data_IF_554029916266
#
_entry.id   IF_554029916266
#
_cell.length_a   1.000
_cell.length_b   1.000
_cell.length_c   1.000
_cell.angle_alpha   90.00
_cell.angle_beta   90.00
_cell.angle_gamma   90.00
#
_symmetry.space_group_name_H-M   'P 1'
#
loop_
_entity.id
_entity.type
_entity.pdbx_description
1 polymer ?
#
# COMPACT_ATOMS: atom_id res chain seq x y z
N UNK A 1 -2.47 6.33 28.88
CA UNK A 1 -4.09 7.30 29.22
C UNK A 1 -4.46 8.36 28.80
N UNK A 2 -3.75 9.11 28.34
CA UNK A 2 -3.74 10.65 27.08
C UNK A 2 -3.38 9.56 25.55
N UNK A 3 -3.26 8.34 25.38
CA UNK A 3 -2.30 7.57 24.75
C UNK A 3 -4.39 6.67 24.16
N UNK A 4 -4.95 6.37 24.67
CA UNK A 4 -6.19 5.83 24.58
C UNK A 4 -7.27 7.13 24.23
N UNK A 5 -7.44 8.10 24.90
CA UNK A 5 -8.04 9.17 24.21
C UNK A 5 -7.68 9.81 23.12
N UNK A 6 -6.17 10.04 22.92
CA UNK A 6 -5.62 10.01 21.66
C UNK A 6 -6.29 9.07 20.30
N UNK A 7 -6.19 7.39 20.93
CA UNK A 7 -6.93 6.83 19.84
C UNK A 7 -8.22 6.75 19.92
N UNK A 8 -8.62 7.34 20.63
CA UNK A 8 -10.12 7.24 20.31
C UNK A 8 -11.20 8.03 19.59
N UNK A 9 -9.90 9.26 19.44
CA UNK A 9 -10.55 10.69 18.92
C UNK A 9 -11.66 11.30 19.89
N UNK A 10 -12.40 12.56 19.21
CA UNK A 10 -13.16 13.11 19.79
C UNK A 10 -15.05 13.00 19.35
N UNK A 11 -14.77 11.84 18.47
CA UNK A 11 -15.67 11.60 17.62
C UNK A 11 -16.26 9.94 17.99
N UNK A 12 -15.64 9.23 19.12
CA UNK A 12 -16.07 7.78 19.23
C UNK A 12 -17.22 8.22 20.84
N UNK A 13 -18.24 7.82 21.24
CA UNK A 13 -18.74 7.56 21.92
C UNK A 13 -18.30 6.63 23.16
N UNK A 14 -18.04 7.05 24.10
CA UNK A 14 -17.34 7.25 25.44
C UNK A 14 -18.32 5.49 25.83
N UNK A 15 -17.70 4.48 26.33
CA UNK A 15 -18.08 3.33 26.92
C UNK A 15 -19.12 3.73 28.53
N UNK A 16 -20.14 2.62 28.17
CA UNK A 16 -20.23 2.99 30.02
C UNK A 16 -19.41 2.65 30.89
N UNK A 17 -19.14 2.95 32.18
CA UNK A 17 -18.34 3.08 32.81
C UNK A 17 -17.09 3.89 33.10
N UNK A 18 -16.54 3.94 31.47
CA UNK A 18 -15.43 5.05 31.01
C UNK A 18 -14.87 6.07 32.26
N UNK A 19 -16.28 7.09 32.72
CA UNK A 19 -15.84 7.91 33.86
C UNK A 19 -15.01 7.02 35.41
N UNK A 20 -15.86 6.14 35.44
CA UNK A 20 -15.55 5.30 37.13
C UNK A 20 -14.06 5.06 36.72
N UNK A 21 -13.70 4.25 35.16
CA UNK A 21 -12.63 3.62 35.22
C UNK A 21 -11.41 4.68 35.50
N UNK A 22 -11.71 5.85 34.64
CA UNK A 22 -10.91 7.11 34.95
C UNK A 22 -10.26 7.70 36.53
N UNK A 23 -11.71 7.42 37.23
CA UNK A 23 -11.47 7.75 38.42
C UNK A 23 -10.66 6.84 39.37
N UNK A 24 -10.82 5.79 39.02
CA UNK A 24 -10.42 4.47 39.87
C UNK A 24 -8.60 4.28 39.50
N UNK A 25 -8.37 4.98 38.20
CA UNK A 25 -6.94 4.55 37.58
C UNK A 25 -6.38 5.77 38.50
N UNK A 26 -7.00 7.26 38.60
CA UNK A 26 -6.64 8.51 38.86
C UNK A 26 -6.31 8.13 40.71
N UNK A 27 -7.35 7.33 41.53
CA UNK A 27 -7.08 7.38 43.03
C UNK A 27 -6.26 5.80 43.26
N UNK A 28 -6.09 5.03 42.44
CA UNK A 28 -4.83 3.74 42.56
C UNK A 28 -4.92 3.09 44.36
N UNK A 29 -6.34 3.04 44.96
CA UNK A 29 -6.19 2.51 45.64
C UNK A 29 -6.07 0.60 45.39
N UNK A 30 -6.15 0.17 46.48
CA UNK A 30 -6.46 -1.64 45.97
C UNK A 30 -7.62 -1.78 45.51
N UNK A 31 -8.63 -0.75 46.10
CA UNK A 31 -10.00 -1.16 45.96
C UNK A 31 -10.23 -1.00 44.92
N UNK A 32 -9.71 0.20 43.79
CA UNK A 32 -10.00 0.78 42.68
C UNK A 32 -9.57 -0.29 41.45
N UNK A 33 -8.30 -0.81 42.17
CA UNK A 33 -7.98 -2.28 41.30
C UNK A 33 -8.61 -3.32 40.85
N UNK A 34 -9.03 -3.90 42.07
CA UNK A 34 -10.43 -4.86 41.74
C UNK A 34 -11.57 -4.23 41.30
N UNK A 35 -11.87 -3.02 41.21
CA UNK A 35 -13.06 -2.41 41.04
C UNK A 35 -12.98 -2.61 39.38
N UNK A 36 -11.23 -2.23 38.79
CA UNK A 36 -11.48 -2.31 37.60
C UNK A 36 -11.30 -3.40 37.10
N UNK A 37 -10.29 -4.33 37.55
CA UNK A 37 -10.56 -5.85 36.85
C UNK A 37 -12.14 -6.79 37.56
N UNK A 38 -12.85 -6.03 37.81
CA UNK A 38 -14.26 -6.93 38.37
C UNK A 38 -15.28 -6.16 37.60
N UNK A 39 -15.36 -4.85 37.61
CA UNK A 39 -16.42 -4.41 36.92
C UNK A 39 -16.11 -2.97 35.83
N UNK A 40 -15.06 -2.45 36.07
CA UNK A 40 -15.13 -1.47 35.15
C UNK A 40 -14.41 -1.88 33.23
N UNK A 41 -13.63 -2.90 33.68
CA UNK A 41 -12.46 -3.32 32.47
C UNK A 41 -13.83 -4.22 31.70
N UNK A 42 -14.30 -4.87 32.39
CA UNK A 42 -15.18 -6.65 31.30
C UNK A 42 -16.13 -5.27 30.43
N UNK A 43 -16.74 -4.23 31.00
CA UNK A 43 -17.95 -3.32 30.42
C UNK A 43 -17.28 -2.36 29.47
N UNK A 44 -16.29 -1.60 29.88
CA UNK A 44 -15.03 -1.06 28.73
C UNK A 44 -14.31 -1.59 27.71
N UNK A 45 -13.79 -3.07 27.71
CA UNK A 45 -13.28 -3.83 26.55
C UNK A 45 -14.08 -4.00 26.06
N UNK A 46 -15.62 -4.55 26.36
CA UNK A 46 -16.72 -5.16 25.57
C UNK A 46 -17.41 -4.17 24.74
N UNK A 47 -17.65 -3.15 25.34
CA UNK A 47 -18.06 -1.85 24.12
C UNK A 47 -16.91 -1.54 23.18
N UNK A 48 -15.55 -1.35 23.92
CA UNK A 48 -14.32 -1.12 22.75
C UNK A 48 -14.50 -1.96 21.76
N UNK A 49 -14.59 -3.48 22.52
CA UNK A 49 -14.30 -3.82 21.20
C UNK A 49 -15.44 -4.32 20.00
N UNK A 50 -16.56 -4.03 20.66
CA UNK A 50 -17.87 -3.26 19.50
C UNK A 50 -17.33 -2.05 18.99
N UNK A 51 -16.74 -1.32 19.46
CA UNK A 51 -16.85 -0.08 18.45
C UNK A 51 -15.63 0.02 17.53
N UNK A 52 -14.40 -1.09 17.80
CA UNK A 52 -13.19 -1.29 17.04
C UNK A 52 -13.28 -2.20 15.96
N UNK A 53 -14.46 -3.09 15.79
CA UNK A 53 -14.97 -3.99 14.46
C UNK A 53 -16.29 -2.85 13.70
N UNK A 54 -16.48 -1.47 13.79
CA UNK A 54 -17.23 -0.60 13.37
C UNK A 54 -16.02 -0.32 12.62
N UNK A 55 -16.37 0.28 10.92
CA UNK A 55 -15.41 1.43 10.15
C UNK A 55 -14.03 2.17 10.34
N UNK A 56 -13.71 1.85 11.62
CA UNK A 56 -12.28 2.26 11.41
C UNK A 56 -11.56 1.45 12.43
N UNK A 57 -10.60 0.07 11.27
CA UNK A 57 -9.81 -0.91 12.20
C UNK A 57 -8.65 -0.43 12.65
N UNK A 58 -7.61 -0.42 13.54
CA UNK A 58 -6.80 -0.45 13.72
C UNK A 58 -6.25 -1.96 14.25
N UNK A 59 -5.46 -2.97 13.09
CA UNK A 59 -4.73 -3.81 13.24
C UNK A 59 -4.45 -5.02 14.44
N UNK A 60 -4.16 -5.70 14.90
CA UNK A 60 -3.52 -6.26 16.24
C UNK A 60 -2.40 -6.93 15.43
N UNK A 61 -1.89 -5.88 16.19
CA UNK A 61 -0.39 -6.83 15.70
C UNK A 61 0.56 -7.75 16.52
N UNK A 62 0.39 -9.13 15.81
CA UNK A 62 1.00 -9.86 16.97
C UNK A 62 2.56 -9.75 17.25
N UNK A 63 2.97 -9.49 18.48
CA UNK A 63 4.55 -8.80 18.85
C UNK A 63 4.19 -9.71 19.90
N UNK A 64 5.92 -10.56 20.41
CA UNK A 64 5.92 -11.25 21.50
C UNK A 64 5.77 -10.14 22.92
N UNK A 65 6.58 -8.96 22.16
CA UNK A 65 6.53 -8.03 23.09
C UNK A 65 6.32 -6.25 22.65
N UNK A 66 4.73 -5.87 23.50
CA UNK A 66 4.68 -4.41 22.73
C UNK A 66 5.92 -3.58 23.31
N UNK A 67 6.47 -3.17 23.91
CA UNK A 67 7.50 -2.17 24.68
C UNK A 67 8.19 -2.28 23.66
N UNK A 68 8.43 -3.26 22.49
CA UNK A 68 9.61 -2.95 21.81
C UNK A 68 9.41 -2.13 20.66
N UNK A 69 8.08 -2.20 20.31
CA UNK A 69 7.16 -0.87 19.04
C UNK A 69 7.26 0.26 19.67
N UNK A 70 7.14 0.15 21.36
CA UNK A 70 6.41 1.75 21.78
C UNK A 70 8.10 2.28 22.18
N UNK A 71 8.63 1.36 22.11
CA UNK A 71 10.65 1.96 22.11
C UNK A 71 10.72 2.48 20.55
N UNK A 72 10.55 2.35 20.27
CA UNK A 72 10.88 2.73 18.39
C UNK A 72 10.05 4.13 18.04
N UNK A 73 9.20 4.49 18.72
CA UNK A 73 8.26 5.69 18.23
C UNK A 73 8.34 5.82 16.62
N UNK A 74 7.65 4.98 16.09
CA UNK A 74 7.80 5.24 14.64
C UNK A 74 6.36 6.05 14.30
N UNK A 75 6.95 7.10 13.79
CA UNK A 75 5.59 8.05 13.42
C UNK A 75 5.23 8.12 11.82
N UNK A 76 5.04 6.72 11.61
CA UNK A 76 4.27 6.62 9.88
C UNK A 76 3.40 5.19 10.37
N UNK A 77 2.52 5.06 9.05
CA UNK A 77 1.91 4.13 8.95
C UNK A 77 3.22 2.74 8.73
N UNK A 78 2.56 2.04 9.52
CA UNK A 78 3.05 0.30 9.80
C UNK A 78 3.12 0.04 8.21
N UNK A 79 3.98 -0.23 7.65
CA UNK A 79 3.60 -1.21 6.09
C UNK A 79 3.98 -2.28 6.61
N UNK A 80 3.23 -3.14 6.85
CA UNK A 80 3.41 -4.51 7.10
C UNK A 80 3.65 -5.14 5.61
N UNK A 81 4.69 -5.83 6.06
CA UNK A 81 5.21 -6.43 4.48
C UNK A 81 3.68 -7.83 4.03
N UNK A 82 3.92 -7.59 2.52
CA UNK A 82 2.57 -8.11 1.94
C UNK A 82 3.39 -9.90 1.87
N UNK A 83 2.05 -10.83 2.27
CA UNK A 83 2.83 -11.84 1.59
C UNK A 83 2.80 -11.97 0.07
N UNK A 84 3.34 -11.48 -0.81
CA UNK A 84 3.80 -11.70 -2.10
C UNK A 84 3.87 -13.22 -2.31
N UNK A 85 4.24 -14.08 -2.10
CA UNK A 85 4.41 -15.18 -2.27
C UNK A 85 2.86 -16.23 -2.56
N UNK A 86 2.31 -15.53 -1.95
CA UNK A 86 0.66 -16.17 -1.51
C UNK A 86 0.08 -15.84 -3.44
N UNK A 87 0.52 -15.38 -4.14
CA UNK A 87 -0.14 -14.80 -5.49
C UNK A 87 0.90 -14.82 -6.55
N UNK A 88 0.28 -15.44 -7.47
CA UNK A 88 0.95 -15.84 -8.62
C UNK A 88 0.96 -14.72 -9.85
N UNK A 89 2.06 -14.65 -10.77
CA UNK A 89 2.36 -13.77 -11.88
C UNK A 89 1.15 -13.30 -12.51
N UNK A 90 0.23 -13.47 -13.10
CA UNK A 90 -1.42 -13.36 -13.32
C UNK A 90 -2.17 -12.66 -12.55
N UNK A 91 -2.21 -13.24 -10.92
CA UNK A 91 -3.02 -12.60 -10.14
C UNK A 91 -2.09 -11.06 -9.74
N UNK A 92 -0.77 -11.04 -9.71
CA UNK A 92 -0.19 -9.78 -9.57
C UNK A 92 -0.57 -9.06 -10.57
N UNK A 93 -1.09 -9.28 -11.60
CA UNK A 93 -1.33 -7.99 -13.32
C UNK A 93 -2.84 -7.77 -12.41
N UNK A 94 -3.65 -8.65 -11.99
CA UNK A 94 -4.69 -8.43 -11.96
C UNK A 94 -4.84 -7.32 -10.73
N UNK A 95 -3.89 -7.56 -9.59
CA UNK A 95 -3.76 -6.44 -8.50
C UNK A 95 -3.65 -5.37 -9.17
N UNK A 96 -2.17 -4.99 -9.83
CA UNK A 96 -2.26 -3.97 -10.62
C UNK A 96 -3.32 -3.29 -11.35
N UNK A 97 -4.08 -4.11 -12.21
CA UNK A 97 -5.08 -3.50 -13.21
C UNK A 97 -6.26 -2.88 -12.12
N UNK A 98 -6.64 -3.23 -10.72
CA UNK A 98 -7.49 -3.62 -9.41
C UNK A 98 -7.09 -1.89 -9.20
N UNK A 99 -5.95 -1.62 -8.72
CA UNK A 99 -5.02 -0.81 -8.37
C UNK A 99 -5.00 0.80 -9.03
N UNK A 100 -4.76 0.58 -10.70
CA UNK A 100 -4.87 1.68 -11.43
C UNK A 100 -6.51 2.05 -11.62
N UNK A 101 -7.15 1.20 -11.84
CA UNK A 101 -8.85 1.09 -11.99
C UNK A 101 -9.19 1.95 -11.13
N UNK A 102 -8.94 1.52 -9.73
CA UNK A 102 -9.79 2.52 -8.56
C UNK A 102 -8.86 3.67 -8.09
N UNK A 103 -7.82 3.67 -9.13
CA UNK A 103 -7.04 5.00 -8.20
C UNK A 103 -7.62 6.03 -9.69
N UNK A 104 -7.82 7.55 -8.71
CA UNK A 104 -8.13 8.43 -9.48
C UNK A 104 -7.41 9.33 -10.24
N UNK A 105 -7.36 10.07 -11.53
CA UNK A 105 -6.24 10.44 -12.45
C UNK A 105 -5.95 9.32 -13.62
N UNK A 106 -6.14 8.00 -13.15
CA UNK A 106 -6.21 7.09 -13.77
C UNK A 106 -7.42 6.36 -14.90
N UNK A 107 -7.31 7.04 -16.45
CA UNK A 107 -8.42 6.86 -17.33
C UNK A 107 -8.05 5.19 -18.07
N UNK A 108 -8.90 4.88 -18.57
CA UNK A 108 -9.15 3.91 -19.53
C UNK A 108 -8.07 2.41 -19.35
N UNK A 109 -7.83 2.03 -18.33
CA UNK A 109 -7.25 0.36 -17.62
C UNK A 109 -7.29 -0.20 -18.91
N UNK A 110 -6.78 -0.84 -19.46
CA UNK A 110 -6.84 -1.50 -20.80
C UNK A 110 -5.38 -2.74 -20.25
N UNK A 111 -5.74 -4.20 -20.43
CA UNK A 111 -5.37 -5.28 -20.54
C UNK A 111 -4.30 -5.28 -22.19
N UNK A 112 -3.29 -5.49 -22.28
CA UNK A 112 -2.88 -5.17 -23.60
C UNK A 112 -2.07 -6.95 -24.01
N UNK A 113 -3.15 -7.97 -23.76
CA UNK A 113 -2.84 -8.99 -24.00
C UNK A 113 -3.96 -9.51 -25.11
N UNK A 114 -3.73 -9.91 -26.13
CA UNK A 114 -3.82 -10.96 -26.87
C UNK A 114 -3.29 -12.41 -26.61
N UNK A 115 -4.29 -13.28 -26.20
CA UNK A 115 -3.68 -14.41 -24.80
C UNK A 115 -2.61 -15.23 -25.63
N UNK A 116 -1.80 -15.27 -26.62
CA UNK A 116 -1.83 -16.69 -27.61
C UNK A 116 -0.25 -16.27 -28.15
N UNK A 117 0.64 -14.55 -27.79
CA UNK A 117 1.72 -14.58 -28.64
C UNK A 117 3.13 -14.16 -27.80
N UNK A 118 4.07 -14.67 -28.20
CA UNK A 118 5.56 -14.29 -27.27
C UNK A 118 5.21 -13.26 -26.25
N UNK A 119 5.08 -13.23 -25.56
CA UNK A 119 5.08 -11.76 -24.42
C UNK A 119 6.08 -10.73 -24.70
N UNK A 120 5.96 -9.81 -25.88
CA UNK A 120 6.81 -8.30 -26.21
C UNK A 120 7.08 -7.66 -25.00
N UNK A 121 6.67 -8.22 -23.64
CA UNK A 121 6.82 -7.06 -22.48
C UNK A 121 5.78 -6.48 -22.00
N UNK A 122 4.76 -6.78 -22.13
CA UNK A 122 3.23 -5.45 -22.17
C UNK A 122 2.25 -6.36 -21.16
N UNK A 123 2.07 -5.84 -19.99
CA UNK A 123 1.14 -6.22 -19.40
C UNK A 123 -0.27 -5.29 -19.75
N UNK A 124 -0.05 -3.86 -19.26
CA UNK A 124 -1.48 -3.11 -19.07
C UNK A 124 -0.95 -1.88 -19.64
N UNK A 125 -1.65 -1.07 -19.64
CA UNK A 125 -2.00 0.25 -20.36
C UNK A 125 -3.01 1.31 -19.82
N UNK A 126 -2.90 2.65 -19.35
CA UNK A 126 -4.11 3.02 -18.92
C UNK A 126 -3.25 4.80 -19.09
N UNK A 127 -4.29 5.59 -18.90
CA UNK A 127 -3.66 7.16 -19.53
C UNK A 127 -4.02 7.84 -18.46
N UNK A 128 -2.77 8.21 -17.66
CA UNK A 128 -2.59 8.81 -16.88
C UNK A 128 -3.05 10.37 -16.50
N UNK A 129 -4.10 11.33 -15.55
CA UNK A 129 -4.69 12.67 -16.43
C UNK A 129 -4.18 13.19 -14.80
N UNK A 130 -3.18 13.99 -15.52
CA UNK A 130 -2.86 15.25 -14.69
C UNK A 130 -4.33 16.59 -14.69
N UNK A 131 -4.45 16.97 -14.12
CA UNK A 131 -5.01 18.13 -13.84
C UNK A 131 -4.18 19.38 -13.38
N UNK A 132 -3.93 20.52 -14.09
CA UNK A 132 -3.05 21.27 -13.85
C UNK A 132 -4.03 22.82 -13.84
N UNK A 133 -3.95 23.33 -12.63
CA UNK A 133 -5.16 24.65 -12.67
C UNK A 133 -4.78 25.25 -13.46
N UNK A 134 -3.42 25.69 -13.82
CA UNK A 134 -3.22 26.75 -15.04
C UNK A 134 -3.13 26.55 -16.37
N UNK A 135 -2.32 24.83 -16.38
CA UNK A 135 -1.87 24.48 -17.36
C UNK A 135 -3.28 23.66 -18.25
N UNK A 136 -3.99 22.97 -17.58
CA UNK A 136 -5.23 22.80 -18.06
C UNK A 136 -5.13 20.87 -17.85
N UNK A 137 -5.59 20.65 -18.90
CA UNK A 137 -5.77 18.49 -18.55
C UNK A 137 -4.86 18.31 -19.58
N UNK A 138 -3.06 17.62 -18.64
CA UNK A 138 -2.57 17.04 -19.81
C UNK A 138 -2.86 15.10 -19.51
N UNK A 139 -2.72 14.81 -20.44
CA UNK A 139 -2.64 13.05 -20.80
C UNK A 139 -1.23 11.92 -20.93
N UNK A 140 -1.08 11.42 -20.35
CA UNK A 140 0.03 10.89 -20.46
C UNK A 140 -0.69 9.17 -21.06
N UNK A 141 0.06 8.28 -22.29
CA UNK A 141 0.11 7.52 -21.74
C UNK A 141 0.91 6.75 -21.03
N UNK A 142 0.43 5.43 -20.59
CA UNK A 142 1.44 5.00 -19.50
C UNK A 142 1.29 3.13 -20.00
N UNK A 143 2.62 2.58 -19.82
CA UNK A 143 2.60 1.32 -19.94
C UNK A 143 3.19 0.58 -18.43
N UNK A 144 2.88 -0.10 -18.45
CA UNK A 144 3.04 -0.89 -17.08
C UNK A 144 3.53 -2.22 -17.35
N UNK A 145 4.67 -2.72 -16.96
CA UNK A 145 5.14 -4.28 -17.04
C UNK A 145 5.13 -4.66 -15.34
N UNK A 146 4.51 -5.75 -15.39
CA UNK A 146 4.53 -6.48 -14.03
C UNK A 146 5.58 -7.38 -14.13
N UNK A 147 6.32 -7.65 -13.30
CA UNK A 147 7.48 -8.56 -12.80
C UNK A 147 7.03 -9.08 -11.53
N UNK A 148 6.25 -10.05 -11.54
CA UNK A 148 6.00 -11.09 -9.86
C UNK A 148 7.58 -11.19 -9.06
N UNK A 149 8.48 -11.03 -9.04
CA UNK A 149 9.50 -11.66 -8.57
C UNK A 149 9.66 -11.45 -7.21
N UNK A 150 9.80 -12.23 -6.30
CA UNK A 150 9.78 -12.71 -5.06
C UNK A 150 11.75 -12.99 -4.89
N UNK A 151 11.75 -13.61 -5.22
CA UNK A 151 13.66 -14.20 -5.24
C UNK A 151 14.61 -13.70 -5.68
N UNK A 152 14.16 -12.83 -7.05
CA UNK A 152 14.85 -12.31 -7.85
C UNK A 152 14.70 -10.55 -8.20
N UNK A 153 15.98 -9.74 -8.55
CA UNK A 153 15.78 -8.47 -8.84
C UNK A 153 15.30 -8.04 -10.29
N UNK A 154 15.01 -7.06 -10.23
CA UNK A 154 15.16 -6.44 -11.49
C UNK A 154 16.34 -5.83 -12.12
N UNK A 155 17.13 -6.46 -12.60
CA UNK A 155 18.43 -5.75 -13.19
C UNK A 155 18.31 -4.79 -14.58
N UNK A 156 19.18 -4.27 -14.67
CA UNK A 156 19.43 -3.13 -15.82
C UNK A 156 19.26 -3.76 -17.23
N UNK A 157 19.74 -5.05 -17.88
CA UNK A 157 18.93 -5.51 -18.88
C UNK A 157 17.66 -5.30 -19.16
N UNK A 158 16.96 -5.85 -17.99
CA UNK A 158 15.57 -6.00 -18.33
C UNK A 158 14.62 -4.57 -18.50
N UNK A 159 15.20 -3.53 -17.83
CA UNK A 159 14.73 -2.20 -17.39
C UNK A 159 14.92 -1.81 -19.40
N UNK A 160 16.37 -2.28 -19.70
CA UNK A 160 17.10 -1.32 -20.92
C UNK A 160 16.03 -2.15 -21.98
N UNK A 161 15.72 -3.43 -21.62
CA UNK A 161 15.42 -4.26 -23.11
C UNK A 161 13.74 -3.67 -22.92
N UNK A 162 13.31 -3.47 -21.93
CA UNK A 162 11.64 -3.33 -22.02
C UNK A 162 11.17 -1.95 -22.58
N UNK A 163 12.37 -1.16 -22.71
CA UNK A 163 12.79 0.40 -23.13
C UNK A 163 12.41 0.54 -24.49
N UNK A 164 13.48 -0.28 -24.59
CA UNK A 164 13.93 -0.80 -26.49
C UNK A 164 13.06 -1.43 -27.14
N UNK A 165 12.11 -2.35 -26.44
CA UNK A 165 10.64 -2.78 -26.94
C UNK A 165 9.81 -1.47 -27.01
N UNK A 166 9.21 -1.40 -26.25
CA UNK A 166 8.25 0.45 -26.31
C UNK A 166 8.61 0.84 -27.75
N UNK A 167 9.79 1.38 -27.82
CA UNK A 167 10.32 2.04 -29.12
C UNK A 167 9.93 1.47 -30.65
N UNK A 168 8.97 0.58 -30.39
CA UNK A 168 8.67 -0.23 -31.62
C UNK A 168 6.88 -0.25 -31.84
N UNK A 169 6.37 0.82 -31.04
CA UNK A 169 4.77 1.47 -30.67
C UNK A 169 4.78 2.79 -30.65
N UNK A 170 5.00 3.68 -31.75
CA UNK A 170 5.51 4.89 -31.91
C UNK A 170 3.60 5.99 -31.41
N UNK A 171 2.92 4.87 -31.90
CA UNK A 171 1.28 5.96 -32.40
C UNK A 171 0.47 5.23 -31.20
N UNK A 172 -0.31 6.27 -30.42
CA UNK A 172 0.25 7.18 -29.88
C UNK A 172 1.67 7.07 -28.75
N UNK A 173 2.79 7.31 -28.84
CA UNK A 173 3.62 7.42 -27.87
C UNK A 173 3.73 7.33 -26.71
N UNK A 174 4.30 6.44 -26.32
CA UNK A 174 4.50 6.19 -24.40
C UNK A 174 4.86 7.03 -23.72
N UNK A 175 4.55 8.10 -22.65
CA UNK A 175 4.89 9.15 -22.19
C UNK A 175 5.61 8.59 -20.78
N UNK A 176 5.07 7.40 -20.33
CA UNK A 176 5.48 6.51 -18.74
C UNK A 176 5.62 5.37 -19.36
N UNK A 177 6.82 4.98 -18.86
CA UNK A 177 6.78 3.42 -18.60
C UNK A 177 6.96 2.64 -17.16
N UNK A 178 5.69 2.00 -16.87
CA UNK A 178 6.13 1.91 -15.25
C UNK A 178 6.50 0.17 -15.47
N UNK A 179 7.84 -0.33 -14.59
CA UNK A 179 7.95 -1.78 -14.16
C UNK A 179 7.89 -1.43 -12.52
N UNK A 180 6.56 -2.55 -12.50
CA UNK A 180 6.06 -2.90 -11.05
C UNK A 180 6.67 -4.52 -10.89
N UNK A 181 7.29 -4.20 -9.82
CA UNK A 181 7.38 -5.49 -8.76
C UNK A 181 7.12 -5.55 -7.91
N UNK A 182 6.71 -7.22 -7.23
CA UNK A 182 6.58 -7.69 -6.17
C UNK A 182 8.03 -8.15 -5.16
N UNK A 183 9.27 -7.74 -5.71
CA UNK A 183 10.74 -7.02 -5.20
C UNK A 183 11.43 -6.03 -5.47
N UNK A 184 12.85 -6.11 -5.78
CA UNK A 184 13.42 -5.16 -5.54
C UNK A 184 14.08 -4.53 -7.17
N UNK A 185 15.00 -3.39 -6.94
CA UNK A 185 15.62 -3.15 -8.90
C UNK A 185 17.19 -3.52 -8.12
N UNK A 186 18.01 -3.76 -8.95
CA UNK A 186 19.56 -3.79 -8.54
C UNK A 186 19.85 -2.26 -8.68
N UNK A 187 20.90 -1.91 -7.80
CA UNK A 187 21.71 -0.42 -7.86
C UNK A 187 21.56 0.04 -9.55
N UNK A 188 22.39 -0.91 -10.12
CA UNK A 188 22.39 -0.59 -11.43
C UNK A 188 21.40 0.18 -12.54
N UNK A 189 20.23 -0.78 -12.01
CA UNK A 189 19.15 -0.74 -12.74
C UNK A 189 18.37 1.10 -12.36
N UNK A 190 18.72 0.85 -10.71
CA UNK A 190 18.38 2.65 -10.31
C UNK A 190 18.94 3.47 -11.28
N UNK A 191 20.33 3.57 -10.83
CA UNK A 191 21.20 4.36 -11.33
C UNK A 191 20.89 4.83 -12.91
N UNK A 192 21.10 3.67 -14.08
CA UNK A 192 20.33 3.97 -14.98
C UNK A 192 18.67 4.25 -15.37
N UNK A 193 17.71 4.24 -14.47
CA UNK A 193 16.97 5.27 -14.45
C UNK A 193 16.76 6.46 -13.97
N UNK A 194 17.73 6.62 -13.41
CA UNK A 194 17.65 8.25 -12.57
C UNK A 194 18.36 8.84 -14.07
N UNK A 195 19.50 8.83 -14.29
CA UNK A 195 20.47 8.99 -15.52
C UNK A 195 19.73 9.46 -16.38
N UNK A 196 18.89 8.36 -17.19
CA UNK A 196 18.52 8.21 -18.41
C UNK A 196 16.92 9.37 -18.43
N UNK A 197 16.16 9.51 -17.04
CA UNK A 197 15.28 10.70 -16.31
C UNK A 197 15.42 11.99 -16.71
N UNK A 198 16.44 11.84 -15.77
CA UNK A 198 17.17 13.29 -15.43
C UNK A 198 17.90 13.85 -16.83
N UNK A 199 18.50 13.39 -18.21
CA UNK A 199 18.68 13.55 -19.11
C UNK A 199 17.50 13.69 -19.82
N UNK A 200 16.37 13.77 -19.87
CA UNK A 200 14.75 13.77 -19.90
C UNK A 200 14.71 12.70 -21.29
N UNK A 201 15.06 11.56 -21.17
CA UNK A 201 15.21 10.19 -22.01
C UNK A 201 13.51 10.32 -22.14
N UNK A 202 12.92 9.60 -22.94
CA UNK A 202 11.82 9.09 -23.20
C UNK A 202 11.50 7.63 -23.87
N UNK A 203 10.30 6.80 -23.53
CA UNK A 203 9.35 7.43 -21.97
C UNK A 203 9.76 7.26 -21.17
N UNK A 204 9.74 8.44 -19.62
CA UNK A 204 9.98 8.32 -18.70
C UNK A 204 9.87 7.46 -17.64
N UNK A 205 10.23 6.42 -16.92
CA UNK A 205 10.78 5.35 -16.20
C UNK A 205 10.46 5.27 -14.70
N UNK A 206 9.18 4.76 -14.24
CA UNK A 206 9.12 4.92 -13.31
C UNK A 206 9.37 3.69 -12.86
N UNK A 207 9.57 3.24 -11.62
CA UNK A 207 9.66 1.70 -10.70
C UNK A 207 9.21 1.82 -9.75
N UNK A 208 7.86 0.78 -9.84
CA UNK A 208 7.05 0.24 -8.17
C UNK A 208 7.95 -0.92 -7.46
N UNK A 209 9.24 -0.74 -6.89
CA UNK A 209 9.17 -1.84 -5.94
C UNK A 209 8.50 -2.47 -5.23
N UNK A 210 8.72 -3.50 -4.32
CA UNK A 210 7.40 -4.07 -3.21
C UNK A 210 7.07 -3.00 -2.59
N UNK A 211 8.32 -2.50 -2.08
CA UNK A 211 8.26 -0.97 -0.91
C UNK A 211 7.15 0.00 -1.27
N UNK A 212 6.77 0.10 -2.40
CA UNK A 212 5.76 1.04 -3.19
C UNK A 212 4.51 0.64 -3.27
N UNK A 213 4.49 -0.49 -3.87
CA UNK A 213 3.18 -0.99 -3.96
C UNK A 213 3.01 -1.39 -2.10
N UNK A 214 3.92 -1.75 -1.52
CA UNK A 214 3.00 -1.64 -0.31
C UNK A 214 2.46 -0.81 0.42
N UNK A 215 3.07 0.40 -0.05
CA UNK A 215 2.88 1.71 0.74
C UNK A 215 1.57 2.23 0.14
N UNK A 216 1.09 1.96 -1.45
CA UNK A 216 0.34 2.04 -1.72
C UNK A 216 -0.47 1.30 -1.66
N UNK A 217 -0.80 -0.03 -1.58
CA UNK A 217 -1.80 -0.89 -0.86
C UNK A 217 -2.37 -0.87 0.31
N UNK A 218 -1.69 -0.59 1.64
CA UNK A 218 -1.50 -0.24 2.66
C UNK A 218 -2.90 0.98 2.89
N UNK A 219 -2.56 2.30 1.83
CA UNK A 219 -4.14 3.01 1.67
C UNK A 219 -5.17 2.20 1.14
N UNK A 220 -5.24 1.09 0.84
CA UNK A 220 -6.41 0.27 0.08
C UNK A 220 -6.65 -1.07 0.86
N UNK A 221 -6.95 -1.13 2.38
CA UNK A 221 -7.15 -2.53 2.50
C UNK A 221 -8.35 -3.49 1.93
N UNK A 222 -8.97 -2.98 1.34
CA UNK A 222 -10.40 -3.76 0.47
C UNK A 222 -8.84 -4.40 -0.83
N UNK A 223 -8.64 -3.91 -1.20
CA UNK A 223 -7.53 -4.56 -2.30
C UNK A 223 -6.98 -5.75 -1.99
N UNK A 224 -5.84 -5.43 -0.64
CA UNK A 224 -4.93 -6.11 0.24
C UNK A 224 -6.31 -7.63 0.01
N UNK A 225 -7.41 -7.38 0.93
CA UNK A 225 -7.94 -8.10 1.29
C UNK A 225 -9.05 -9.47 0.01
N UNK A 226 -9.33 -8.82 -0.54
CA UNK A 226 -9.46 -9.41 -2.01
C UNK A 226 -8.27 -10.16 -2.63
N UNK A 227 -7.19 -10.03 -2.61
CA UNK A 227 -6.06 -10.82 -3.21
C UNK A 227 -5.12 -11.62 -2.19
N UNK A 228 -6.22 -11.54 -0.55
CA UNK A 228 -5.50 -12.65 0.15
C UNK A 228 -3.94 -11.98 0.91
N UNK A 229 -3.29 -11.10 0.32
CA UNK A 229 -1.96 -10.55 0.97
C UNK A 229 -1.70 -10.31 2.14
N UNK A 230 -2.45 -10.94 3.25
CA UNK A 230 -2.28 -11.13 4.53
C UNK A 230 -1.19 -11.93 4.88
N UNK A 231 -0.29 -11.36 5.38
CA UNK A 231 0.89 -12.14 6.18
C UNK A 231 0.05 -12.94 7.43
N UNK A 232 -0.11 -14.36 7.54
CA UNK A 232 -0.48 -14.75 8.35
C UNK A 232 0.55 -14.94 9.81
#
# INVERSE_FOLDING_TARGET
MKQIEVLLGSSVKKPARWSDMMRHIHFGYVGDLHDIEAMDWPDVKSALRKGFYGVNEAVPVQVEDLSTLVAARPTGPITTALAWSKIDDQTFERLLFTLISDTPGYENPEWLMQTRAPDRGRDLSVTRVVQDELSGTLRHRVVIQCKHWTTRSVSLSEVSSTKEQMALWPNPRVDVMIIATSGRFTADAVTWVEQHNGNGGLPRVEMWPESHLERLLAARPAVIAEFGLRAH
#
